data_IF_426709286013
#
_entry.id   IF_426709286013
#
_cell.length_a   1.000
_cell.length_b   1.000
_cell.length_c   1.000
_cell.angle_alpha   90.00
_cell.angle_beta   90.00
_cell.angle_gamma   90.00
#
_symmetry.space_group_name_H-M   'P 1'
#
loop_
_entity.id
_entity.type
_entity.pdbx_description
1 polymer ?
#
# COMPACT_ATOMS: atom_id res chain seq x y z
N UNK A 1 -5.25 18.63 4.33
CA UNK A 1 -5.28 17.08 3.47
C UNK A 1 -5.45 16.07 3.38
N UNK A 2 -4.66 15.58 4.20
CA UNK A 2 -4.61 13.93 4.51
C UNK A 2 -6.30 14.09 4.36
N UNK A 3 -7.11 14.45 5.38
CA UNK A 3 -8.17 13.56 5.85
C UNK A 3 -9.19 13.43 4.56
N UNK A 4 -8.75 14.41 2.87
CA UNK A 4 -9.03 14.71 1.95
C UNK A 4 -8.31 13.13 0.81
N UNK A 5 -7.39 12.90 0.75
CA UNK A 5 -6.97 11.82 0.47
C UNK A 5 -7.57 10.63 1.02
N UNK A 6 -7.53 10.47 2.71
CA UNK A 6 -7.89 9.59 3.20
C UNK A 6 -9.77 9.07 2.65
N UNK A 7 -10.19 10.04 2.42
CA UNK A 7 -11.89 10.40 1.72
C UNK A 7 -12.21 9.63 0.80
N UNK A 8 -11.11 9.94 -0.44
CA UNK A 8 -10.75 9.61 -1.81
C UNK A 8 -10.55 8.29 -1.71
N UNK A 9 -9.43 7.62 -0.83
CA UNK A 9 -8.75 6.29 -0.92
C UNK A 9 -9.70 5.20 -0.24
N UNK A 10 -10.96 5.87 0.24
CA UNK A 10 -11.80 4.85 1.21
C UNK A 10 -12.79 4.87 -0.05
N UNK A 11 -13.81 5.79 -0.09
CA UNK A 11 -14.43 5.85 -1.42
C UNK A 11 -14.03 4.86 -2.60
N UNK A 12 -13.11 5.22 -3.04
CA UNK A 12 -12.53 4.72 -4.47
C UNK A 12 -12.46 3.48 -4.25
N UNK A 13 -12.10 2.88 -3.23
CA UNK A 13 -11.28 1.71 -2.58
C UNK A 13 -12.57 0.30 -2.51
N UNK A 14 -13.25 0.98 -1.91
CA UNK A 14 -14.49 0.57 -1.87
C UNK A 14 -15.72 0.23 -2.65
N UNK A 15 -15.36 1.50 -3.90
CA UNK A 15 -16.18 1.15 -5.34
C UNK A 15 -15.30 0.27 -5.97
N UNK A 16 -13.35 0.13 -5.62
CA UNK A 16 -12.96 -0.85 -6.42
C UNK A 16 -13.21 -2.21 -5.92
N UNK A 17 -13.11 -2.57 -5.01
CA UNK A 17 -13.75 -3.81 -4.17
C UNK A 17 -15.02 -4.50 -4.91
N UNK A 18 -16.25 -3.02 -4.78
CA UNK A 18 -17.58 -3.98 -5.74
C UNK A 18 -17.30 -3.94 -7.02
N UNK A 19 -16.82 -3.21 -7.49
CA UNK A 19 -16.95 -3.57 -9.43
C UNK A 19 -15.92 -4.70 -9.77
N UNK A 20 -14.80 -5.18 -8.78
CA UNK A 20 -13.59 -5.85 -9.15
C UNK A 20 -14.46 -7.35 -9.01
N UNK A 21 -14.99 -7.20 -7.82
CA UNK A 21 -16.19 -8.55 -7.14
C UNK A 21 -17.38 -8.85 -8.11
N UNK A 22 -17.74 -7.88 -8.66
CA UNK A 22 -18.50 -8.48 -10.27
C UNK A 22 -17.68 -9.06 -11.39
N UNK A 23 -16.76 -8.93 -11.42
CA UNK A 23 -15.46 -9.60 -12.61
C UNK A 23 -15.46 -10.96 -12.33
N UNK A 24 -15.64 -11.74 -11.18
CA UNK A 24 -15.21 -12.44 -10.39
C UNK A 24 -13.98 -13.08 -10.50
N UNK A 25 -13.41 -13.78 -9.39
CA UNK A 25 -12.19 -14.14 -8.87
C UNK A 25 -11.68 -15.67 -9.60
N UNK A 26 -12.57 -15.54 -10.77
CA UNK A 26 -11.49 -16.59 -11.82
C UNK A 26 -10.51 -16.28 -12.49
N UNK A 27 -10.10 -14.72 -12.80
CA UNK A 27 -8.64 -13.81 -13.16
C UNK A 27 -8.56 -13.65 -12.10
N UNK A 28 -6.79 -14.09 -11.93
CA UNK A 28 -5.97 -13.84 -11.40
C UNK A 28 -5.77 -12.39 -10.46
N UNK A 29 -5.61 -11.14 -11.58
CA UNK A 29 -5.69 -10.22 -11.46
C UNK A 29 -6.56 -9.29 -10.55
N UNK A 30 -7.98 -10.17 -10.89
CA UNK A 30 -9.14 -9.41 -10.19
C UNK A 30 -8.66 -10.37 -8.65
N UNK A 31 -8.53 -11.28 -8.22
CA UNK A 31 -7.77 -11.15 -6.36
C UNK A 31 -6.70 -10.90 -5.94
N UNK A 32 -6.04 -10.59 -7.15
CA UNK A 32 -4.77 -9.03 -6.27
C UNK A 32 -4.96 -8.28 -6.26
N UNK A 33 -5.39 -7.67 -7.31
CA UNK A 33 -6.15 -5.95 -7.41
C UNK A 33 -7.86 -5.95 -5.94
N UNK A 34 -8.42 -6.38 -6.07
CA UNK A 34 -9.23 -6.97 -5.01
C UNK A 34 -8.40 -6.95 -3.39
N UNK A 35 -7.82 -7.71 -3.20
CA UNK A 35 -6.79 -7.65 -2.12
C UNK A 35 -6.24 -6.07 -1.86
N UNK A 36 -5.63 -5.85 -3.07
CA UNK A 36 -4.87 -4.53 -2.90
C UNK A 36 -5.83 -3.61 -2.24
N UNK A 37 -6.70 -3.46 -2.66
CA UNK A 37 -8.04 -2.27 -1.97
C UNK A 37 -8.05 -3.06 -1.11
N UNK A 38 -8.60 -3.72 -0.42
CA UNK A 38 -8.95 -4.18 1.14
C UNK A 38 -7.51 -3.44 1.97
N UNK A 39 -6.49 -3.80 1.55
CA UNK A 39 -5.15 -3.12 1.92
C UNK A 39 -5.24 -1.59 2.13
N UNK A 40 -5.61 -1.26 1.17
CA UNK A 40 -5.59 0.60 0.88
C UNK A 40 -7.01 0.80 1.67
N UNK A 41 -7.80 0.06 1.91
CA UNK A 41 -8.82 0.57 2.91
C UNK A 41 -8.59 0.49 3.66
N UNK A 42 -8.15 -0.38 4.63
CA UNK A 42 -7.73 -0.52 5.23
C UNK A 42 -6.76 0.41 6.14
N UNK A 43 -5.72 0.84 5.52
CA UNK A 43 -4.64 1.77 5.80
C UNK A 43 -5.40 3.19 6.00
N UNK A 44 -6.15 3.34 4.72
CA UNK A 44 -6.65 4.65 4.82
C UNK A 44 -7.75 5.21 6.08
N UNK A 45 -8.60 3.91 6.43
CA UNK A 45 -9.88 3.92 7.48
C UNK A 45 -8.70 4.42 8.65
N UNK A 46 -7.77 3.41 8.75
CA UNK A 46 -7.09 4.02 9.87
C UNK A 46 -6.17 5.35 10.03
N UNK A 47 -5.60 5.89 8.97
CA UNK A 47 -4.99 6.86 9.14
C UNK A 47 -6.03 7.80 8.98
N UNK A 48 -7.29 7.55 8.72
CA UNK A 48 -8.43 8.85 8.93
C UNK A 48 -8.81 8.52 10.07
N UNK A 49 -8.70 7.66 11.00
CA UNK A 49 -8.55 7.65 12.80
C UNK A 49 -7.74 8.65 13.19
N UNK A 50 -6.35 8.19 12.81
CA UNK A 50 -5.70 8.98 13.51
C UNK A 50 -5.79 10.88 13.10
N UNK A 51 -6.08 11.25 12.15
CA UNK A 51 -6.53 12.37 11.63
C UNK A 51 -7.27 13.27 12.54
N UNK A 52 -8.56 12.31 13.34
CA UNK A 52 -9.35 12.91 14.33
C UNK A 52 -8.84 13.46 15.63
N UNK A 53 -7.32 12.55 15.63
CA UNK A 53 -6.71 13.32 16.95
C UNK A 53 -6.90 15.11 17.22
N UNK A 54 -6.68 15.48 15.30
CA UNK A 54 -6.36 16.72 15.56
C UNK A 54 -7.61 18.03 15.79
N UNK A 55 -8.90 17.09 15.61
CA UNK A 55 -10.22 17.88 15.31
C UNK A 55 -10.39 17.75 17.15
N UNK A 56 -10.45 16.53 17.78
CA UNK A 56 -10.29 16.19 19.63
C UNK A 56 -9.58 17.49 19.92
N UNK A 57 -8.61 17.33 19.91
CA UNK A 57 -7.67 18.43 20.21
C UNK A 57 -8.07 19.55 20.23
N UNK A 58 -8.88 20.30 19.32
CA UNK A 58 -9.63 21.80 19.21
C UNK A 58 -10.66 21.65 20.48
N UNK A 59 -11.11 20.61 20.81
CA UNK A 59 -12.29 20.63 21.92
C UNK A 59 -11.96 20.32 23.30
N UNK A 60 -11.21 18.84 23.23
CA UNK A 60 -10.71 18.58 24.49
C UNK A 60 -9.26 18.05 24.70
N UNK A 61 -8.22 18.65 25.11
CA UNK A 61 -7.18 17.95 25.29
C UNK A 61 -6.29 16.80 25.64
N UNK A 62 -6.97 16.72 26.83
CA UNK A 62 -6.80 14.82 27.85
C UNK A 62 -7.46 13.84 26.75
N UNK A 63 -8.68 14.67 26.43
CA UNK A 63 -9.53 12.74 25.21
C UNK A 63 -8.80 12.97 24.16
N UNK A 64 -8.10 14.37 23.81
CA UNK A 64 -6.97 13.74 22.28
C UNK A 64 -6.08 13.34 22.87
N UNK A 65 -5.22 13.55 23.42
CA UNK A 65 -3.97 12.75 24.48
C UNK A 65 -4.67 11.20 24.52
N UNK A 66 -5.82 10.40 25.20
CA UNK A 66 -6.18 9.73 25.42
C UNK A 66 -6.44 8.78 23.72
N UNK A 67 -7.26 9.38 23.25
CA UNK A 67 -7.09 9.09 21.80
C UNK A 67 -6.18 8.70 20.86
N UNK A 68 -4.87 9.59 21.32
CA UNK A 68 -3.65 9.06 20.80
C UNK A 68 -2.96 8.00 21.26
N UNK A 69 -2.98 7.95 22.85
CA UNK A 69 -2.37 6.73 23.05
C UNK A 69 -3.02 5.52 22.63
N UNK A 70 -4.35 5.25 22.51
CA UNK A 70 -5.24 4.40 22.34
C UNK A 70 -4.64 3.80 20.71
N UNK A 71 -4.50 4.97 19.33
CA UNK A 71 -4.24 4.86 18.36
C UNK A 71 -2.86 4.11 18.18
N UNK A 72 -1.84 4.74 18.92
CA UNK A 72 -0.68 4.23 18.95
C UNK A 72 -0.57 2.80 19.18
N UNK A 73 -0.94 2.23 20.42
CA UNK A 73 -0.94 1.05 21.34
C UNK A 73 -1.72 -0.03 20.22
N UNK A 74 -3.30 0.20 19.56
CA UNK A 74 -3.98 -0.44 18.86
C UNK A 74 -4.22 -0.41 17.39
N UNK A 75 -3.99 0.64 16.96
CA UNK A 75 -4.51 0.73 15.81
C UNK A 75 -3.39 0.83 14.46
N UNK A 76 -2.30 1.80 15.27
CA UNK A 76 -0.66 1.80 14.91
C UNK A 76 -0.58 0.51 13.96
N UNK A 77 -0.15 -0.48 14.62
CA UNK A 77 0.63 -1.85 14.48
C UNK A 77 -0.33 -2.17 13.16
N UNK A 78 -1.40 -2.39 13.27
CA UNK A 78 -2.21 -2.66 11.79
C UNK A 78 -2.95 -1.86 10.73
N UNK A 79 -2.10 -0.37 10.60
CA UNK A 79 -2.01 1.00 10.03
C UNK A 79 -0.89 -0.29 9.22
N UNK A 80 0.39 0.13 9.62
CA UNK A 80 1.67 -0.43 8.98
C UNK A 80 1.80 -1.83 8.62
N UNK A 81 0.82 -3.04 9.00
CA UNK A 81 0.40 -4.07 8.48
C UNK A 81 -0.08 -3.75 7.60
N UNK A 82 -1.32 -2.96 7.32
CA UNK A 82 -1.69 -3.55 6.18
C UNK A 82 -1.30 -2.17 5.02
N UNK A 83 -0.22 -1.41 5.41
CA UNK A 83 0.64 -0.13 4.23
C UNK A 83 1.96 -1.51 3.71
N UNK A 84 2.48 -2.73 4.74
CA UNK A 84 3.60 -3.54 4.29
C UNK A 84 2.48 -4.68 3.44
N UNK A 85 1.42 -5.08 3.64
CA UNK A 85 -0.03 -5.94 2.79
C UNK A 85 0.01 -4.98 1.14
N UNK A 86 -0.13 -3.94 1.29
CA UNK A 86 -0.74 -3.08 0.18
C UNK A 86 0.65 -3.39 -0.92
N UNK A 87 2.28 -2.69 -0.51
CA UNK A 87 3.57 -2.33 -0.85
C UNK A 87 3.38 -4.39 -1.71
N UNK A 88 3.11 -5.19 -1.02
CA UNK A 88 3.73 -6.49 -1.36
C UNK A 88 2.32 -7.09 -2.37
N UNK A 89 1.55 -6.37 -2.53
CA UNK A 89 0.19 -7.16 -3.63
C UNK A 89 0.76 -6.31 -4.66
N UNK A 90 1.43 -4.64 -4.47
CA UNK A 90 1.92 -4.28 -5.68
C UNK A 90 2.73 -5.20 -6.41
N UNK A 91 3.71 -5.76 -5.56
CA UNK A 91 4.85 -6.53 -6.19
C UNK A 91 3.96 -7.57 -6.74
N UNK A 92 3.11 -8.31 -6.21
CA UNK A 92 2.46 -9.37 -6.99
C UNK A 92 1.96 -8.88 -8.31
N UNK A 93 1.56 -8.11 -8.33
CA UNK A 93 0.78 -7.35 -9.54
C UNK A 93 2.38 -7.19 -10.52
N UNK A 94 2.99 -6.56 -10.44
CA UNK A 94 4.57 -6.08 -10.91
C UNK A 94 5.22 -7.51 -11.39
N UNK A 95 5.58 -8.79 -10.86
CA UNK A 95 5.74 -9.84 -11.09
C UNK A 95 4.77 -10.87 -12.20
N UNK A 96 3.53 -10.92 -11.92
CA UNK A 96 2.24 -11.26 -12.41
C UNK A 96 2.14 -10.29 -14.47
N UNK A 97 2.83 -8.76 -14.14
CA UNK A 97 2.44 -8.27 -15.69
C UNK A 97 3.84 -8.90 -16.58
N UNK A 98 4.85 -9.00 -15.71
CA UNK A 98 6.59 -9.11 -15.97
C UNK A 98 6.33 -10.78 -16.77
N UNK A 99 5.64 -12.27 -15.67
CA UNK A 99 5.42 -13.12 -16.77
C UNK A 99 4.72 -13.11 -17.57
N UNK A 100 3.76 -12.51 -17.69
CA UNK A 100 2.39 -12.58 -18.64
C UNK A 100 3.30 -12.01 -20.26
N UNK A 101 4.24 -10.81 -20.24
CA UNK A 101 5.13 -10.28 -21.04
C UNK A 101 6.27 -11.10 -21.62
N UNK A 102 7.00 -11.77 -20.16
CA UNK A 102 8.02 -12.60 -20.69
C UNK A 102 7.98 -13.83 -21.19
N UNK A 103 6.75 -14.68 -20.78
CA UNK A 103 6.14 -16.02 -21.15
C UNK A 103 4.85 -16.15 -21.35
N UNK A 104 4.47 -15.62 -22.49
CA UNK A 104 3.02 -15.48 -23.06
C UNK A 104 2.42 -16.99 -23.24
N UNK A 105 3.35 -17.82 -23.47
CA UNK A 105 2.50 -19.33 -23.83
C UNK A 105 2.47 -20.20 -22.44
N UNK A 106 3.87 -19.66 -20.93
CA UNK A 106 3.50 -20.42 -19.75
C UNK A 106 2.89 -19.82 -18.81
N UNK A 107 2.54 -18.38 -18.90
CA UNK A 107 1.78 -17.45 -17.78
C UNK A 107 0.59 -18.35 -17.26
N UNK A 108 -0.25 -18.86 -18.38
CA UNK A 108 -1.67 -19.17 -18.03
C UNK A 108 -1.25 -20.63 -17.13
N UNK A 109 -0.32 -21.15 -17.03
CA UNK A 109 0.41 -22.80 -15.99
C UNK A 109 0.97 -21.86 -15.19
N UNK A 110 1.81 -20.74 -15.32
CA UNK A 110 2.53 -20.21 -13.98
C UNK A 110 1.52 -19.72 -12.67
N UNK A 111 0.75 -18.44 -13.72
CA UNK A 111 -0.04 -17.96 -12.39
C UNK A 111 -1.55 -18.43 -12.71
N UNK A 112 -1.95 -19.53 -12.09
CA UNK A 112 -3.31 -19.77 -11.80
C UNK A 112 -3.81 -19.09 -10.00
N UNK A 113 -5.38 -19.29 -10.96
CA UNK A 113 -6.28 -18.58 -9.28
C UNK A 113 -5.77 -18.71 -7.76
N UNK A 114 -5.47 -20.31 -7.81
CA UNK A 114 -4.98 -21.32 -6.73
C UNK A 114 -3.80 -20.34 -6.44
N UNK A 115 -2.88 -19.99 -7.33
CA UNK A 115 -1.23 -20.11 -6.47
C UNK A 115 -1.34 -18.25 -6.37
N UNK A 116 -2.10 -17.34 -6.91
CA UNK A 116 -2.53 -16.16 -6.86
C UNK A 116 -3.04 -15.67 -5.37
N UNK A 117 -4.32 -16.66 -5.25
CA UNK A 117 -4.67 -16.91 -3.57
C UNK A 117 -3.33 -17.18 -2.66
N UNK A 118 -2.63 -18.60 -2.91
CA UNK A 118 -2.15 -18.52 -2.34
C UNK A 118 -0.67 -16.91 -1.43
N UNK A 119 -0.51 -17.08 -2.76
CA UNK A 119 0.83 -15.66 -2.64
C UNK A 119 -0.13 -14.88 -1.95
N UNK A 120 -1.48 -14.47 -2.23
CA UNK A 120 -2.02 -13.03 -1.25
C UNK A 120 -2.25 -13.19 0.29
N UNK A 121 -2.38 -14.82 0.57
CA UNK A 121 -2.22 -15.20 1.84
C UNK A 121 -0.52 -14.99 2.35
N UNK A 122 0.51 -15.38 1.65
CA UNK A 122 1.52 -15.53 1.95
C UNK A 122 1.95 -13.90 2.54
N UNK A 123 1.54 -12.95 1.52
CA UNK A 123 1.81 -11.63 2.17
C UNK A 123 1.57 -11.08 2.78
N UNK A 124 0.16 -11.78 3.47
CA UNK A 124 -0.65 -11.47 4.67
C UNK A 124 0.03 -11.87 5.81
N UNK A 125 0.23 -13.42 5.91
CA UNK A 125 1.21 -14.05 7.18
C UNK A 125 2.57 -13.24 7.15
N UNK A 126 3.14 -12.93 6.06
CA UNK A 126 4.66 -13.11 6.22
C UNK A 126 4.86 -11.49 6.66
N UNK A 127 3.96 -10.70 6.37
CA UNK A 127 3.99 -8.87 6.88
C UNK A 127 3.39 -8.88 8.48
N UNK A 128 2.52 -10.26 8.10
CA UNK A 128 1.83 -10.30 9.85
C UNK A 128 2.43 -10.32 11.33
N UNK A 129 3.73 -11.97 10.79
CA UNK A 129 4.89 -11.93 11.15
C UNK A 129 5.52 -11.24 11.47
N UNK A 130 6.16 -9.94 10.71
CA UNK A 130 7.36 -9.40 10.65
C UNK A 130 6.86 -8.14 11.46
N UNK A 131 5.86 -7.52 11.48
CA UNK A 131 4.60 -6.60 12.59
C UNK A 131 4.90 -7.22 14.04
N UNK A 132 4.77 -8.21 13.99
CA UNK A 132 4.58 -8.39 15.35
C UNK A 132 5.27 -7.57 16.60
N UNK A 133 6.71 -7.07 16.62
CA UNK A 133 7.57 -6.38 17.53
C UNK A 133 6.55 -5.10 17.59
N UNK A 134 5.88 -4.51 16.21
CA UNK A 134 5.13 -3.04 16.47
C UNK A 134 4.06 -3.31 17.58
N UNK A 135 3.33 -4.17 17.84
CA UNK A 135 2.69 -4.35 18.79
C UNK A 135 3.22 -4.37 20.45
N UNK A 136 4.34 -4.23 20.56
CA UNK A 136 5.49 -4.92 21.86
C UNK A 136 6.25 -3.11 22.07
N UNK A 137 6.09 -2.38 21.48
CA UNK A 137 6.40 -0.96 21.80
C UNK A 137 6.29 -0.11 22.60
N UNK A 138 4.94 -0.20 22.65
CA UNK A 138 4.33 0.98 23.78
C UNK A 138 3.08 0.68 24.30
N UNK A 139 2.65 0.71 25.59
CA UNK A 139 1.57 0.58 26.11
C UNK A 139 0.66 1.99 26.51
N UNK A 140 0.28 1.93 27.84
CA UNK A 140 -0.72 3.46 28.26
C UNK A 140 -0.69 3.56 29.55
N UNK A 141 -0.42 4.43 30.11
CA UNK A 141 -0.87 4.56 32.22
C UNK A 141 -2.05 5.40 32.07
N UNK A 142 -2.37 5.71 33.27
CA UNK A 142 -3.35 7.05 33.47
C UNK A 142 -2.77 7.89 34.06
N UNK A 143 -2.88 8.92 33.83
CA UNK A 143 -2.14 10.05 34.19
C UNK A 143 -3.48 11.36 34.70
N UNK A 144 -2.73 11.73 35.63
CA UNK A 144 -3.77 12.76 36.63
C UNK A 144 -3.36 14.00 35.64
N UNK A 145 -4.64 14.81 35.17
CA UNK A 145 -4.52 15.86 34.45
C UNK A 145 -5.19 17.24 35.53
N UNK A 146 -4.56 17.59 36.43
CA UNK A 146 -5.15 18.27 37.54
C UNK A 146 -6.14 17.69 37.96
N UNK A 147 -7.05 18.62 38.96
CA UNK A 147 -7.59 18.80 39.96
C UNK A 147 -8.80 17.32 40.16
N UNK A 148 -9.62 16.55 38.56
CA UNK A 148 -10.72 15.98 38.17
C UNK A 148 -10.50 15.25 36.85
N UNK A 149 -9.51 15.17 36.41
CA UNK A 149 -9.42 14.83 35.01
C UNK A 149 -7.93 13.85 34.89
N UNK A 150 -8.36 13.01 34.41
CA UNK A 150 -7.42 11.64 34.19
C UNK A 150 -7.34 11.76 32.12
N UNK A 151 -5.67 11.33 32.11
CA UNK A 151 -5.94 10.89 30.71
C UNK A 151 -4.85 9.57 30.35
N UNK A 152 -5.40 8.76 29.45
CA UNK A 152 -3.81 7.74 29.01
C UNK A 152 -2.49 8.67 27.95
N UNK A 153 -1.34 8.56 28.74
CA UNK A 153 -0.09 8.42 28.55
C UNK A 153 0.41 7.32 27.82
N UNK A 154 0.69 7.57 26.36
CA UNK A 154 1.67 6.59 26.44
C UNK A 154 3.02 6.24 26.80
N UNK A 155 3.30 4.95 27.47
CA UNK A 155 4.20 4.11 28.31
C UNK A 155 5.02 3.16 27.65
N UNK A 156 6.40 2.97 27.47
CA UNK A 156 7.08 2.36 27.16
C UNK A 156 6.77 0.57 27.70
N UNK A 157 6.47 -0.24 26.59
CA UNK A 157 6.02 -1.86 27.33
C UNK A 157 7.57 -2.25 27.76
N UNK A 158 7.51 -3.44 28.97
CA UNK A 158 8.24 -3.47 29.79
C UNK A 158 9.26 -4.35 28.57
N UNK A 159 9.26 -5.47 27.50
CA UNK A 159 9.89 -6.24 26.91
C UNK A 159 10.33 -5.23 25.88
N UNK A 160 9.96 -3.88 25.35
CA UNK A 160 10.54 -2.91 24.59
C UNK A 160 11.66 -2.05 25.26
N UNK A 161 11.60 -2.01 26.81
CA UNK A 161 12.68 -1.41 27.46
C UNK A 161 13.64 -2.14 27.48
N UNK A 162 13.15 -3.50 28.03
CA UNK A 162 14.27 -4.66 28.06
C UNK A 162 14.88 -4.97 26.70
N UNK A 163 14.52 -4.33 25.89
CA UNK A 163 15.19 -5.32 24.48
C UNK A 163 15.18 -4.31 23.36
N UNK A 164 15.51 -2.55 23.57
CA UNK A 164 14.87 -1.41 23.37
C UNK A 164 16.26 -1.26 21.98
N UNK A 165 17.76 -1.87 21.75
CA UNK A 165 18.26 -2.13 20.81
C UNK A 165 17.87 -2.89 19.61
N UNK A 166 17.51 -4.06 20.15
CA UNK A 166 17.45 -4.97 19.03
C UNK A 166 15.80 -4.53 18.17
N UNK A 167 14.96 -4.81 19.17
CA UNK A 167 13.95 -4.12 18.25
C UNK A 167 14.08 -2.45 17.37
N UNK A 168 14.52 -1.44 18.16
CA UNK A 168 14.90 -0.72 17.13
C UNK A 168 15.54 -0.69 15.94
N UNK A 169 16.44 -1.40 15.96
CA UNK A 169 17.16 -2.53 14.88
C UNK A 169 16.39 -3.55 13.75
N UNK A 170 15.57 -3.78 14.82
CA UNK A 170 14.69 -4.69 13.49
C UNK A 170 13.60 -4.15 13.32
N UNK A 171 12.97 -2.96 13.61
CA UNK A 171 12.12 -2.45 13.11
C UNK A 171 12.72 -1.37 12.10
N UNK A 172 13.50 -0.33 12.35
CA UNK A 172 14.18 0.57 11.50
C UNK A 172 14.61 0.32 10.43
N UNK A 173 15.67 -1.43 10.56
CA UNK A 173 16.32 -1.97 9.70
C UNK A 173 15.67 -2.82 9.32
N UNK A 174 15.66 -3.95 9.58
CA UNK A 174 14.75 -5.60 9.06
C UNK A 174 13.05 -5.26 8.31
N UNK A 175 12.23 -4.33 9.28
CA UNK A 175 11.00 -4.72 8.98
C UNK A 175 11.15 -3.02 7.62
N UNK A 176 11.38 -2.50 7.58
CA UNK A 176 11.27 -1.09 7.03
C UNK A 176 11.79 -1.42 5.57
N UNK A 177 12.83 -2.37 5.22
CA UNK A 177 13.76 -2.36 4.43
C UNK A 177 12.72 -3.71 3.48
N UNK A 178 12.91 -4.97 4.38
CA UNK A 178 12.24 -6.30 3.84
C UNK A 178 10.46 -5.81 3.00
N UNK A 179 9.95 -5.04 4.42
CA UNK A 179 8.48 -5.42 3.85
C UNK A 179 8.43 -3.73 3.23
N UNK A 180 9.04 -2.63 3.20
CA UNK A 180 8.89 -1.89 2.17
C UNK A 180 10.13 -1.25 1.49
N UNK A 181 11.11 -1.48 1.62
CA UNK A 181 11.98 -1.21 0.24
C UNK A 181 12.45 -2.33 -0.64
N UNK A 182 12.61 -3.32 -0.11
CA UNK A 182 12.99 -4.67 -0.80
C UNK A 182 11.48 -5.01 -2.34
N UNK A 183 10.58 -4.80 -1.68
CA UNK A 183 9.21 -5.15 -2.88
C UNK A 183 9.29 -3.61 -3.42
N UNK A 184 9.95 -2.64 -3.59
CA UNK A 184 9.67 -1.38 -3.65
C UNK A 184 10.91 -1.67 -5.60
N UNK A 185 12.15 -2.06 -5.45
CA UNK A 185 13.34 -2.84 -5.57
C UNK A 185 13.11 -3.71 -7.01
N UNK A 186 11.58 -5.28 -6.52
CA UNK A 186 11.62 -6.10 -7.49
C UNK A 186 10.30 -5.25 -8.01
N UNK A 187 9.77 -4.18 -7.78
CA UNK A 187 8.47 -3.86 -8.96
C UNK A 187 9.37 -3.23 -9.87
N UNK A 188 10.34 -2.09 -9.66
CA UNK A 188 11.42 -1.19 -10.25
C UNK A 188 11.83 -2.29 -11.07
N UNK A 189 12.36 -3.42 -10.66
CA UNK A 189 13.49 -4.30 -11.92
C UNK A 189 12.11 -4.94 -13.02
N UNK A 190 11.13 -5.61 -12.02
CA UNK A 190 9.55 -6.22 -12.61
C UNK A 190 8.96 -5.57 -13.77
N UNK A 191 9.00 -4.06 -13.71
CA UNK A 191 8.46 -2.76 -14.34
C UNK A 191 9.08 -2.55 -15.53
N UNK A 192 10.46 -2.63 -15.19
CA UNK A 192 11.71 -2.54 -16.30
C UNK A 192 11.56 -3.14 -17.22
N UNK A 193 12.00 -4.25 -16.88
CA UNK A 193 11.91 -5.63 -17.84
C UNK A 193 10.39 -5.86 -18.46
N UNK A 194 9.33 -5.21 -17.97
CA UNK A 194 8.21 -5.64 -18.92
C UNK A 194 7.95 -4.36 -19.71
N UNK A 195 8.34 -2.91 -19.37
CA UNK A 195 8.66 -2.12 -20.58
C UNK A 195 9.56 -1.97 -21.40
N UNK A 196 10.82 -2.72 -21.47
CA UNK A 196 11.87 -3.18 -22.60
C UNK A 196 11.16 -3.98 -23.20
N UNK A 197 10.68 -5.16 -22.61
CA UNK A 197 10.33 -6.40 -23.39
C UNK A 197 8.85 -6.21 -24.28
N UNK A 198 7.88 -5.52 -23.83
CA UNK A 198 6.82 -4.64 -24.56
C UNK A 198 7.63 -3.93 -25.80
N UNK A 199 8.41 -2.45 -25.56
CA UNK A 199 8.90 -1.67 -26.42
C UNK A 199 9.67 -3.02 -27.96
N UNK A 200 10.80 -3.85 -27.01
CA UNK A 200 10.99 -4.33 -28.66
C UNK A 200 10.37 -5.22 -29.12
N UNK A 201 9.43 -6.02 -28.75
CA UNK A 201 8.41 -6.41 -29.14
C UNK A 201 7.80 -6.16 -30.34
N UNK A 202 7.34 -4.52 -29.81
CA UNK A 202 6.70 -3.82 -30.82
C UNK A 202 7.06 -3.31 -32.04
N UNK A 203 8.50 -2.97 -31.37
CA UNK A 203 9.78 -2.95 -33.20
C UNK A 203 9.92 -3.95 -33.87
N UNK A 204 9.36 -5.05 -33.86
CA UNK A 204 9.88 -6.55 -34.36
C UNK A 204 8.79 -6.77 -35.13
N UNK A 205 7.56 -6.18 -34.29
CA UNK A 205 5.99 -6.48 -35.02
C UNK A 205 5.40 -5.43 -35.98
N UNK A 206 5.88 -3.79 -35.76
CA UNK A 206 5.87 -2.53 -36.60
C UNK A 206 6.56 -3.43 -37.88
N UNK A 207 7.77 -3.82 -38.09
CA UNK A 207 8.53 -4.59 -39.23
C UNK A 207 7.43 -5.68 -39.92
N UNK A 208 6.57 -6.02 -39.33
CA UNK A 208 5.66 -7.29 -40.04
C UNK A 208 3.88 -6.81 -39.48
N UNK A 209 3.91 -6.40 -41.11
CA UNK A 209 2.29 -5.67 -41.50
C UNK A 209 1.18 -6.46 -41.00
N UNK A 210 1.36 -7.74 -40.66
CA UNK A 210 -0.03 -8.65 -40.34
C UNK A 210 -0.96 -8.99 -39.21
N UNK A 211 -0.46 -8.97 -38.20
CA UNK A 211 -1.13 -8.60 -36.63
C UNK A 211 -1.82 -7.76 -35.83
N UNK A 212 -2.41 -6.89 -36.48
CA UNK A 212 -2.67 -5.99 -35.82
C UNK A 212 -3.85 -5.57 -34.70
N UNK A 213 -4.98 -6.54 -35.15
CA UNK A 213 -6.25 -5.90 -34.55
C UNK A 213 -6.66 -6.99 -33.62
N UNK A 214 -6.03 -8.56 -33.01
CA UNK A 214 -6.56 -9.04 -32.34
C UNK A 214 -6.22 -8.66 -30.80
N UNK A 215 -4.55 -8.36 -31.29
CA UNK A 215 -3.15 -7.90 -29.81
C UNK A 215 -3.92 -6.45 -29.33
N UNK A 216 -4.97 -5.49 -29.85
CA UNK A 216 -4.98 -4.38 -29.34
C UNK A 216 -5.99 -4.70 -27.89
N UNK A 217 -6.63 -5.86 -27.71
CA UNK A 217 -7.15 -6.09 -26.55
C UNK A 217 -6.42 -5.84 -25.38
N UNK A 218 -5.54 -6.98 -25.47
CA UNK A 218 -4.58 -7.84 -24.61
C UNK A 218 -3.92 -6.57 -23.99
N UNK A 219 -3.44 -5.55 -24.78
CA UNK A 219 -2.42 -4.50 -24.37
C UNK A 219 -3.40 -3.57 -23.13
N UNK A 220 -4.87 -3.22 -23.55
CA UNK A 220 -5.17 -2.77 -22.40
C UNK A 220 -5.18 -3.01 -21.18
N UNK A 221 -5.48 -4.11 -20.13
CA UNK A 221 -5.41 -4.36 -19.14
C UNK A 221 -4.14 -4.51 -18.61
N UNK A 222 -3.04 -4.93 -19.28
CA UNK A 222 -1.38 -5.15 -19.14
C UNK A 222 -1.30 -3.47 -18.75
N UNK A 223 -1.62 -2.61 -19.66
CA UNK A 223 -0.88 -0.90 -19.46
C UNK A 223 -1.79 -0.22 -18.47
N UNK A 224 -2.80 -0.96 -17.74
CA UNK A 224 -3.25 -0.42 -16.18
C UNK A 224 -2.87 -0.39 -15.03
N UNK A 225 -2.82 -2.12 -15.62
CA UNK A 225 -1.83 -1.96 -14.19
C UNK A 225 -0.24 -2.00 -14.01
N UNK A 226 0.56 -2.11 -15.38
CA UNK A 226 1.38 -1.38 -15.37
C UNK A 226 1.40 0.36 -14.76
N UNK A 227 0.73 0.56 -15.35
CA UNK A 227 0.57 2.54 -14.83
C UNK A 227 0.59 2.36 -12.92
N UNK A 228 -0.66 1.01 -12.56
CA UNK A 228 -0.12 1.18 -10.87
C UNK A 228 0.95 0.95 -10.52
N UNK A 229 1.71 0.32 -11.08
CA UNK A 229 3.37 -0.14 -10.41
C UNK A 229 4.10 1.08 -10.81
N UNK A 230 3.90 1.94 -12.33
CA UNK A 230 4.94 2.73 -11.96
C UNK A 230 4.57 4.26 -11.19
N UNK A 231 3.42 4.46 -11.32
CA UNK A 231 2.91 5.40 -10.29
C UNK A 231 3.00 4.69 -9.08
N UNK A 232 3.24 4.00 -8.14
CA UNK A 232 3.96 3.46 -7.26
C UNK A 232 5.51 3.64 -7.21
N UNK A 233 6.25 3.27 -7.86
CA UNK A 233 7.45 3.68 -8.03
C UNK A 233 7.42 5.15 -7.81
N UNK A 234 7.32 5.71 -8.62
CA UNK A 234 7.35 7.57 -8.54
C UNK A 234 7.40 7.96 -7.00
N UNK A 235 5.41 7.40 -6.03
CA UNK A 235 5.41 8.31 -5.38
C UNK A 235 5.92 7.88 -4.57
N UNK A 236 6.59 6.12 -3.81
CA UNK A 236 7.21 5.61 -2.67
C UNK A 236 8.45 5.52 -2.94
N UNK A 237 8.80 5.44 -3.68
CA UNK A 237 11.09 6.06 -4.28
C UNK A 237 11.58 6.87 -2.82
N UNK A 238 11.00 8.50 -2.97
CA UNK A 238 11.12 9.38 -1.87
C UNK A 238 11.45 8.79 -0.68
N UNK A 239 10.20 7.99 0.01
CA UNK A 239 10.08 6.91 1.02
C UNK A 239 11.21 5.74 1.35
N UNK A 240 11.43 5.00 0.39
CA UNK A 240 12.04 4.19 0.38
C UNK A 240 13.78 4.49 0.46
N UNK A 241 14.31 5.82 -0.44
CA UNK A 241 15.57 6.03 -0.68
C UNK A 241 15.85 6.85 1.09
N UNK A 242 14.79 7.14 1.72
CA UNK A 242 14.92 7.36 3.26
C UNK A 242 15.37 5.96 4.15
N UNK A 243 14.61 4.96 4.08
CA UNK A 243 14.63 3.45 4.77
C UNK A 243 16.22 3.10 4.74
N UNK A 244 16.53 3.46 3.39
CA UNK A 244 17.70 2.78 3.50
C UNK A 244 19.09 3.65 3.74
N UNK A 245 19.04 5.34 3.80
CA UNK A 245 19.42 5.83 4.80
C UNK A 245 19.22 5.54 6.17
N UNK A 246 18.04 5.72 6.76
CA UNK A 246 18.36 5.27 8.09
C UNK A 246 19.06 4.07 8.54
N UNK A 247 18.90 3.37 7.73
CA UNK A 247 19.70 1.71 7.98
C UNK A 247 21.25 2.25 7.34
N UNK A 248 21.62 2.65 6.30
CA UNK A 248 23.23 2.38 6.30
C UNK A 248 24.04 3.73 6.37
N UNK A 249 23.40 5.20 6.69
CA UNK A 249 23.58 6.34 6.27
C UNK A 249 23.96 6.53 8.10
N UNK A 250 25.25 7.91 8.30
CA UNK A 250 26.04 7.82 9.38
C UNK A 250 25.06 8.32 10.72
N UNK A 251 25.59 7.99 11.74
CA UNK A 251 24.41 8.20 13.12
C UNK A 251 23.06 8.94 13.10
N UNK A 252 22.16 8.14 12.89
CA UNK A 252 21.20 8.82 12.84
C UNK A 252 20.05 10.04 14.15
N UNK A 253 21.12 9.79 15.09
CA UNK A 253 21.18 10.71 16.18
C UNK A 253 22.05 12.32 15.63
N UNK A 254 22.43 12.70 14.08
CA UNK A 254 22.49 13.61 14.06
C UNK A 254 21.29 14.18 13.06
N UNK A 255 20.91 13.56 12.64
CA UNK A 255 19.05 14.27 12.68
C UNK A 255 18.54 14.43 13.70
N UNK A 256 17.98 15.76 13.72
CA UNK A 256 16.94 16.08 14.89
C UNK A 256 15.53 15.62 14.83
N UNK A 257 14.87 14.79 16.00
CA UNK A 257 13.36 14.46 15.99
C UNK A 257 12.95 15.33 14.77
N UNK A 258 12.89 16.61 15.16
CA UNK A 258 11.82 17.61 14.09
C UNK A 258 11.78 16.91 12.66
N UNK A 259 12.76 16.49 12.29
CA UNK A 259 13.16 15.72 11.38
C UNK A 259 12.55 15.16 10.91
N UNK A 260 13.11 13.93 11.65
CA UNK A 260 12.36 12.83 11.62
C UNK A 260 10.74 12.87 11.98
N UNK A 261 10.26 13.64 12.21
CA UNK A 261 8.62 13.29 12.44
C UNK A 261 8.22 14.28 10.74
N UNK A 262 8.91 14.91 10.63
CA UNK A 262 8.91 15.57 9.15
C UNK A 262 8.87 14.41 8.17
N UNK A 263 9.92 13.70 8.10
CA UNK A 263 9.94 12.70 7.46
C UNK A 263 8.66 11.76 7.17
N UNK A 264 8.60 11.30 8.72
CA UNK A 264 7.48 10.01 8.31
C UNK A 264 6.02 11.31 8.13
N UNK A 265 5.94 12.41 8.17
CA UNK A 265 4.47 12.85 8.13
C UNK A 265 4.30 12.41 6.21
N UNK A 266 5.48 12.79 5.64
CA UNK A 266 6.27 13.27 4.44
C UNK A 266 5.80 11.44 3.50
N UNK A 267 6.32 10.25 4.37
CA UNK A 267 6.26 9.09 4.35
C UNK A 267 4.24 8.44 4.14
N UNK A 268 4.16 9.35 5.08
CA UNK A 268 2.59 8.71 5.05
C UNK A 268 2.04 9.50 3.95
N UNK A 269 2.15 10.85 3.68
CA UNK A 269 1.49 11.32 2.54
C UNK A 269 1.17 10.31 1.44
N UNK A 270 3.00 10.32 0.73
CA UNK A 270 3.36 9.85 -0.43
C UNK A 270 2.55 8.36 -0.01
N UNK A 271 2.66 7.32 0.64
CA UNK A 271 1.58 6.14 0.51
C UNK A 271 0.00 6.50 1.03
N UNK A 272 -0.09 7.46 1.37
CA UNK A 272 -1.89 7.55 1.20
C UNK A 272 -1.98 8.07 0.25
N UNK A 273 -1.10 8.77 -0.55
CA UNK A 273 -1.66 8.94 -1.94
C UNK A 273 -1.37 7.95 -2.92
N UNK A 274 -0.52 7.20 -3.05
CA UNK A 274 -0.26 5.86 -3.31
C UNK A 274 -1.67 5.32 -3.53
N UNK A 275 -1.97 4.70 -2.34
CA UNK A 275 -3.69 4.01 -1.90
C UNK A 275 -4.71 4.73 -2.44
N UNK A 276 -4.79 6.27 -2.71
CA UNK A 276 -5.53 6.82 -3.44
C UNK A 276 -5.94 7.02 -4.82
N UNK A 277 -4.43 6.88 -5.65
CA UNK A 277 -4.43 6.98 -7.11
C UNK A 277 -4.98 5.63 -7.58
N UNK A 278 -5.06 4.41 -7.32
CA UNK A 278 -5.20 3.23 -7.84
C UNK A 278 -6.79 3.19 -8.79
N UNK A 279 -7.79 3.84 -7.61
CA UNK A 279 -9.56 4.04 -8.14
C UNK A 279 -9.31 4.71 -9.29
N UNK A 280 -8.48 5.86 -9.61
CA UNK A 280 -8.39 7.30 -10.79
C UNK A 280 -7.92 6.10 -11.95
N UNK A 281 -6.79 5.61 -11.60
CA UNK A 281 -6.12 4.81 -12.52
C UNK A 281 -6.85 3.53 -13.00
N UNK A 282 -7.65 3.21 -12.43
CA UNK A 282 -8.37 1.78 -13.32
C UNK A 282 -9.54 2.19 -13.81
N UNK A 283 -10.13 3.13 -13.13
CA UNK A 283 -11.38 4.32 -13.83
C UNK A 283 -10.96 4.61 -15.41
N UNK A 284 -9.74 5.29 -15.20
CA UNK A 284 -8.77 5.95 -16.57
C UNK A 284 -8.49 4.78 -17.90
N UNK A 285 -7.69 4.06 -17.53
CA UNK A 285 -6.75 2.97 -17.81
C UNK A 285 -8.07 1.68 -18.67
N UNK A 286 -8.47 1.17 -17.56
CA UNK A 286 -9.60 -0.13 -18.24
C UNK A 286 -10.66 0.04 -18.23
N UNK A 287 -11.07 -0.17 -19.50
CA UNK A 287 -12.42 -0.06 -20.28
C UNK A 287 -13.06 -1.32 -19.35
N UNK A 288 -12.81 -2.56 -18.73
CA UNK A 288 -13.71 -3.44 -18.32
C UNK A 288 -14.06 -2.77 -16.74
N UNK A 289 -13.25 -2.50 -16.37
CA UNK A 289 -13.86 -1.53 -14.62
C UNK A 289 -14.45 -0.03 -15.26
N UNK A 290 -14.25 0.56 -15.82
CA UNK A 290 -14.76 2.26 -15.72
C UNK A 290 -16.65 1.57 -16.66
N UNK A 291 -16.60 0.14 -17.71
CA UNK A 291 -17.84 -0.19 -17.82
C UNK A 291 -18.76 -0.99 -16.73
N UNK A 292 -18.13 -1.28 -15.89
CA UNK A 292 -19.04 -2.17 -14.94
C UNK A 292 -19.12 -0.79 -14.08
N UNK A 293 -18.28 -0.02 -13.42
CA UNK A 293 -18.58 1.32 -12.55
C UNK A 293 -19.73 1.80 -13.48
N UNK A 294 -19.90 2.51 -14.34
CA UNK A 294 -20.85 3.00 -15.03
C UNK A 294 -22.23 2.15 -14.74
N UNK A 295 -22.27 1.12 -14.88
CA UNK A 295 -23.31 0.46 -15.31
C UNK A 295 -23.77 0.22 -13.64
N UNK A 296 -22.88 0.40 -12.86
CA UNK A 296 -23.29 0.08 -11.16
C UNK A 296 -23.79 1.32 -10.70
N UNK A 297 -23.22 2.20 -11.02
CA UNK A 297 -23.18 3.75 -10.13
C UNK A 297 -23.68 4.72 -11.26
N UNK A 298 -23.78 4.92 -12.17
CA UNK A 298 -23.99 5.76 -12.79
C UNK A 298 -25.42 5.07 -13.82
N UNK A 299 -26.47 5.20 -13.12
CA UNK A 299 -27.99 5.23 -13.83
C UNK A 299 -28.08 6.09 -14.84
N UNK A 300 -27.97 5.43 -16.28
CA UNK A 300 -28.55 6.05 -17.52
C UNK A 300 -27.39 6.55 -18.58
N UNK A 301 -26.73 5.00 -18.74
CA UNK A 301 -25.76 5.18 -19.82
C UNK A 301 -26.35 4.02 -20.62
N UNK A 302 -27.76 3.18 -20.70
CA UNK A 302 -28.02 2.54 -21.61
C UNK A 302 -29.24 2.93 -22.87
N UNK A 303 -28.32 3.69 -23.39
CA UNK A 303 -29.17 4.42 -24.79
C UNK A 303 -28.01 4.59 -25.76
#
# INVERSE_FOLDING_TARGET
MIQALCALAIGGNLVSIVVVSHHGFQETTNIVVTSLAVCDLAYSLTNCLYAMRSVLGRFDTPLSSTFSSYYVVYVFPWNQWSLACSVGHVTIIALERMLAVCFPFRVSTIVTARRMTAAVISVYICNLLMSIPLHLIFDFEWVASGQNASYAALSENQFYSDNSELMNFFLSVVFSNLALTLPLVVVFVCTSTTIVKITVNRRHIQMSLTAASCRRRDQKAVKSLLTVCVVFLVVVAPSSVYNVYAAVGPDSSVLSGEFKILVALVQGLLYQTSATVNFFIYLRTSSKFAGTYKALFCFGYNL
#
